data_IF_123609155844
#
_entry.id   IF_123609155844
#
_cell.length_a   1.000
_cell.length_b   1.000
_cell.length_c   1.000
_cell.angle_alpha   90.00
_cell.angle_beta   90.00
_cell.angle_gamma   90.00
#
_symmetry.space_group_name_H-M   'P 1'
#
loop_
_entity.id
_entity.type
_entity.pdbx_description
1 polymer ?
#
# COMPACT_ATOMS: atom_id res chain seq x y z
N UNK A 1 18.02 -27.48 -12.43
CA UNK A 1 17.35 -27.48 -11.19
C UNK A 1 16.63 -26.73 -10.83
N UNK A 2 15.94 -26.90 -9.91
CA UNK A 2 15.41 -25.63 -9.24
C UNK A 2 15.83 -25.00 -8.18
N UNK A 3 16.14 -24.00 -8.35
CA UNK A 3 17.06 -23.13 -7.57
C UNK A 3 15.78 -21.73 -6.82
N UNK A 4 16.16 -21.59 -5.63
CA UNK A 4 15.61 -20.53 -4.90
C UNK A 4 16.63 -19.77 -4.56
N UNK A 5 16.33 -18.02 -4.33
CA UNK A 5 17.27 -16.89 -4.24
C UNK A 5 16.89 -16.47 -3.50
N UNK A 6 16.82 -15.63 -2.59
CA UNK A 6 16.53 -14.77 -1.15
C UNK A 6 15.87 -13.50 -2.42
N UNK A 7 14.86 -12.91 -2.24
CA UNK A 7 14.74 -11.35 -2.74
C UNK A 7 15.10 -10.61 -1.79
N UNK A 8 15.51 -9.27 -2.28
CA UNK A 8 16.03 -8.35 -1.53
C UNK A 8 16.17 -6.61 -2.01
N UNK A 9 16.38 -5.90 -1.87
CA UNK A 9 16.46 -4.60 -2.44
C UNK A 9 17.30 -4.45 -3.27
N UNK A 10 18.81 -5.55 -3.42
CA UNK A 10 19.60 -5.68 -4.16
C UNK A 10 19.76 -6.41 -5.43
N UNK A 11 18.51 -7.28 -5.44
CA UNK A 11 18.23 -8.08 -6.61
C UNK A 11 18.07 -7.64 -8.20
N UNK A 12 18.63 -8.51 -9.23
CA UNK A 12 18.49 -7.57 -10.23
C UNK A 12 17.15 -7.73 -11.24
N UNK A 13 16.58 -8.51 -11.06
CA UNK A 13 15.43 -8.41 -11.52
C UNK A 13 13.84 -8.47 -10.75
N UNK A 14 14.47 -7.40 -9.68
CA UNK A 14 13.29 -6.93 -8.84
C UNK A 14 12.10 -6.29 -9.40
N UNK A 15 11.66 -5.44 -10.60
CA UNK A 15 11.35 -4.66 -11.18
C UNK A 15 10.03 -5.89 -12.04
N UNK A 16 10.94 -7.07 -12.77
CA UNK A 16 10.33 -8.23 -13.44
C UNK A 16 9.32 -9.04 -12.45
N UNK A 17 9.82 -9.28 -11.06
CA UNK A 17 9.01 -9.79 -10.11
C UNK A 17 7.85 -9.09 -9.90
N UNK A 18 8.25 -7.32 -9.50
CA UNK A 18 7.00 -6.30 -9.45
C UNK A 18 5.85 -6.69 -9.91
N UNK A 19 6.65 -6.39 -11.63
CA UNK A 19 5.37 -6.33 -12.52
C UNK A 19 4.77 -8.14 -12.75
N UNK A 20 5.38 -8.83 -12.36
CA UNK A 20 4.74 -10.23 -12.46
C UNK A 20 3.86 -10.27 -10.84
N UNK A 21 3.82 -9.47 -9.84
CA UNK A 21 3.40 -9.52 -8.80
C UNK A 21 2.03 -8.64 -9.09
N UNK A 22 1.91 -7.60 -9.52
CA UNK A 22 1.09 -6.66 -9.45
C UNK A 22 0.41 -7.76 -11.07
N UNK A 23 0.77 -7.78 -12.04
CA UNK A 23 -0.06 -8.79 -12.61
C UNK A 23 -0.61 -10.10 -12.49
N UNK A 24 -0.79 -10.50 -11.47
CA UNK A 24 -0.96 -12.03 -11.07
C UNK A 24 -1.98 -12.13 -10.01
N UNK A 25 -1.94 -10.77 -9.14
CA UNK A 25 -2.50 -10.46 -8.02
C UNK A 25 -3.93 -9.32 -8.40
N UNK A 26 -4.78 -9.32 -7.70
CA UNK A 26 -5.90 -8.71 -8.34
C UNK A 26 -5.47 -7.33 -6.67
N UNK A 27 -5.34 -6.05 -7.04
CA UNK A 27 -5.48 -4.61 -6.24
C UNK A 27 -5.67 -5.20 -5.03
N UNK A 28 -7.34 -5.51 -4.65
CA UNK A 28 -7.13 -6.28 -3.00
C UNK A 28 -6.84 -7.46 -2.49
N UNK A 29 -5.98 -8.20 -3.08
CA UNK A 29 -5.48 -9.13 -2.46
C UNK A 29 -3.91 -9.21 -2.34
N UNK A 30 -3.16 -7.64 -2.32
CA UNK A 30 -1.90 -7.42 -2.41
C UNK A 30 -1.91 -6.10 -1.29
N UNK A 31 -0.52 -7.03 -0.75
CA UNK A 31 0.48 -5.73 0.49
C UNK A 31 1.11 -5.08 -0.60
N UNK A 32 1.41 -3.33 -0.09
CA UNK A 32 2.54 -3.02 -1.15
C UNK A 32 4.02 -3.44 -0.96
N UNK A 33 3.82 -4.02 -2.49
CA UNK A 33 5.35 -4.67 -2.85
C UNK A 33 6.66 -4.67 -2.00
N UNK A 34 6.80 -3.30 -1.78
CA UNK A 34 8.38 -3.09 -0.85
C UNK A 34 7.82 -3.36 0.32
N UNK A 35 7.25 -3.31 1.07
CA UNK A 35 6.68 -4.25 2.72
C UNK A 35 7.08 -5.49 2.51
N UNK A 36 6.88 -6.49 0.83
CA UNK A 36 7.40 -7.78 0.59
C UNK A 36 9.34 -7.58 0.56
N UNK A 37 9.76 -7.27 0.14
CA UNK A 37 11.13 -6.62 0.05
C UNK A 37 11.68 -6.56 2.04
N UNK A 38 10.94 -5.91 2.61
CA UNK A 38 11.55 -5.10 3.58
C UNK A 38 11.50 -6.20 4.63
N UNK A 39 10.30 -7.30 4.65
CA UNK A 39 10.15 -8.00 5.42
C UNK A 39 10.50 -9.62 5.07
N UNK A 40 10.92 -9.30 3.87
CA UNK A 40 10.58 -10.89 2.93
C UNK A 40 11.93 -11.74 3.55
N UNK A 41 13.11 -11.41 4.51
CA UNK A 41 13.96 -12.22 4.92
C UNK A 41 14.02 -11.86 6.15
N UNK A 42 13.09 -11.36 7.61
CA UNK A 42 12.77 -11.16 8.80
C UNK A 42 12.82 -12.77 9.14
N UNK A 43 12.45 -12.88 10.54
CA UNK A 43 12.00 -14.22 11.08
C UNK A 43 10.60 -14.50 10.68
N UNK A 44 10.72 -15.70 10.16
CA UNK A 44 9.49 -16.26 9.90
C UNK A 44 9.01 -15.39 8.34
N UNK A 45 9.42 -15.22 7.49
CA UNK A 45 8.80 -14.61 6.00
C UNK A 45 10.46 -15.15 4.74
N UNK A 46 10.30 -15.78 3.57
CA UNK A 46 10.46 -16.26 3.25
C UNK A 46 10.36 -15.67 1.77
N UNK A 47 10.82 -14.34 1.07
CA UNK A 47 10.27 -13.68 0.10
C UNK A 47 11.17 -14.56 -1.00
N UNK A 48 11.75 -15.07 -2.36
CA UNK A 48 12.24 -16.18 -2.54
C UNK A 48 12.07 -16.04 -4.08
N UNK A 49 13.00 -15.81 -5.14
CA UNK A 49 12.65 -15.72 -6.62
C UNK A 49 13.34 -17.16 -6.87
N UNK A 50 12.84 -17.78 -8.05
CA UNK A 50 12.89 -18.86 -8.77
C UNK A 50 13.26 -19.16 -9.51
N UNK A 51 14.16 -20.08 -9.84
CA UNK A 51 15.10 -20.49 -11.62
C UNK A 51 14.75 -22.13 -11.32
N UNK A 52 15.34 -22.06 -13.09
CA UNK A 52 15.60 -23.66 -13.55
C UNK A 52 16.95 -23.31 -14.12
N UNK A 53 18.02 -23.30 -13.80
CA UNK A 53 19.57 -22.97 -14.26
C UNK A 53 19.50 -21.48 -14.41
N UNK A 54 20.12 -21.17 -15.94
CA UNK A 54 19.14 -19.63 -15.46
C UNK A 54 18.27 -19.00 -15.76
N UNK A 55 17.29 -19.63 -16.13
CA UNK A 55 16.05 -19.16 -16.43
C UNK A 55 15.30 -18.87 -15.07
N UNK A 56 14.79 -17.48 -14.99
CA UNK A 56 14.06 -16.88 -14.20
C UNK A 56 12.46 -17.73 -14.65
N UNK A 57 11.46 -18.27 -13.72
CA UNK A 57 10.97 -18.49 -13.39
C UNK A 57 9.31 -18.18 -12.54
N UNK A 58 9.53 -17.44 -11.74
CA UNK A 58 8.97 -16.61 -11.06
C UNK A 58 9.19 -16.44 -9.56
N UNK A 59 8.25 -16.20 -8.28
CA UNK A 59 8.71 -16.17 -6.92
C UNK A 59 7.49 -16.78 -6.19
N UNK A 60 7.99 -17.02 -5.02
CA UNK A 60 7.23 -17.68 -4.28
C UNK A 60 7.62 -16.42 -2.65
N UNK A 61 6.63 -16.02 -1.77
CA UNK A 61 6.68 -15.36 -0.50
C UNK A 61 5.50 -16.57 0.29
N UNK A 62 6.57 -16.75 1.49
CA UNK A 62 6.14 -17.83 2.75
C UNK A 62 5.62 -17.13 3.96
N UNK A 63 4.87 -17.33 4.59
CA UNK A 63 5.34 -16.86 5.94
C UNK A 63 5.57 -18.26 6.57
N UNK A 64 6.44 -18.71 7.46
CA UNK A 64 7.43 -19.44 7.82
C UNK A 64 7.20 -19.84 9.56
N UNK A 65 6.46 -20.94 10.05
CA UNK A 65 6.03 -20.58 11.31
C UNK A 65 6.55 -22.53 11.96
N UNK A 66 6.11 -22.70 12.69
CA UNK A 66 6.54 -23.86 13.69
C UNK A 66 5.78 -25.14 13.41
N UNK A 67 4.59 -24.80 12.90
CA UNK A 67 3.10 -25.14 12.90
C UNK A 67 2.80 -26.12 11.35
N UNK A 68 3.13 -24.72 10.51
CA UNK A 68 2.95 -24.83 9.26
C UNK A 68 3.43 -23.35 8.57
N UNK A 69 3.94 -23.74 7.26
CA UNK A 69 4.50 -22.81 6.78
C UNK A 69 3.03 -22.36 5.33
N UNK A 70 2.86 -21.16 4.95
CA UNK A 70 1.96 -20.53 4.61
C UNK A 70 1.85 -19.49 2.90
N UNK A 71 2.05 -20.32 2.37
CA UNK A 71 2.41 -19.72 0.48
C UNK A 71 1.35 -18.55 1.01
N UNK A 72 1.95 -17.14 0.97
CA UNK A 72 1.17 -16.14 0.53
C UNK A 72 0.97 -15.52 -1.31
N UNK A 73 2.21 -15.65 -0.95
CA UNK A 73 1.73 -15.37 -3.11
C UNK A 73 2.98 -16.34 -3.46
N UNK A 74 2.39 -16.73 -4.38
CA UNK A 74 2.82 -17.37 -5.85
C UNK A 74 2.57 -17.67 -6.87
N UNK A 75 3.74 -16.82 -8.09
CA UNK A 75 3.69 -16.79 -9.57
C UNK A 75 4.43 -17.20 -10.23
N UNK A 76 3.94 -17.57 -11.13
CA UNK A 76 5.25 -17.65 -12.60
C UNK A 76 4.89 -16.80 -13.61
N UNK A 77 6.13 -16.81 -13.81
CA UNK A 77 6.11 -15.92 -15.73
C UNK A 77 4.81 -16.44 -16.46
N UNK A 78 4.03 -15.60 -16.98
CA UNK A 78 2.84 -15.82 -17.90
C UNK A 78 3.12 -16.78 -19.08
N UNK A 79 4.79 -16.70 -19.87
CA UNK A 79 4.88 -17.48 -20.93
C UNK A 79 5.19 -18.65 -20.54
N UNK A 80 5.70 -19.01 -19.08
CA UNK A 80 6.10 -20.05 -18.65
C UNK A 80 4.42 -21.21 -18.29
N UNK A 81 3.33 -20.74 -18.14
CA UNK A 81 2.62 -21.25 -18.02
C UNK A 81 2.44 -23.03 -18.79
N UNK A 82 1.56 -23.82 -17.93
CA UNK A 82 1.60 -24.97 -18.49
C UNK A 82 2.38 -25.78 -18.99
N UNK A 83 3.77 -25.37 -18.70
CA UNK A 83 5.16 -26.10 -18.84
C UNK A 83 5.29 -27.14 -17.86
N UNK A 84 4.61 -27.53 -17.11
CA UNK A 84 4.78 -27.98 -15.91
C UNK A 84 5.73 -27.44 -14.57
N UNK A 85 6.60 -26.12 -14.70
CA UNK A 85 7.15 -25.97 -13.78
C UNK A 85 6.55 -25.83 -12.51
N UNK A 86 5.30 -25.47 -12.31
CA UNK A 86 4.37 -25.01 -10.99
C UNK A 86 4.36 -26.01 -10.33
N UNK A 87 4.27 -28.02 -10.98
CA UNK A 87 4.02 -28.69 -10.39
C UNK A 87 5.52 -29.47 -9.56
N UNK A 88 6.37 -28.80 -10.76
CA UNK A 88 8.19 -29.19 -10.10
C UNK A 88 8.67 -28.09 -8.63
N UNK A 89 8.18 -27.08 -8.78
CA UNK A 89 8.69 -25.90 -8.12
C UNK A 89 7.78 -26.34 -6.79
N UNK A 90 6.67 -26.45 -6.49
CA UNK A 90 5.64 -27.42 -5.50
C UNK A 90 6.17 -28.17 -4.78
N UNK A 91 6.63 -29.62 -5.61
CA UNK A 91 7.21 -30.61 -5.09
C UNK A 91 8.62 -30.13 -4.92
N UNK A 92 9.50 -29.84 -5.15
CA UNK A 92 11.15 -29.68 -4.71
C UNK A 92 10.66 -28.44 -3.26
N UNK A 93 9.85 -27.49 -3.28
CA UNK A 93 9.87 -26.62 -2.00
C UNK A 93 8.96 -27.50 -0.89
N UNK A 94 7.70 -28.71 -1.26
CA UNK A 94 7.65 -29.36 -0.37
C UNK A 94 8.33 -30.27 0.33
N UNK A 95 9.90 -30.37 -0.58
CA UNK A 95 11.38 -30.93 0.64
C UNK A 95 11.57 -29.89 1.20
N UNK A 96 11.61 -28.91 1.52
CA UNK A 96 11.94 -27.75 2.29
C UNK A 96 11.04 -27.68 3.23
N UNK A 97 9.83 -27.67 3.00
CA UNK A 97 8.64 -26.93 3.69
C UNK A 97 7.64 -28.20 3.50
N UNK A 98 7.59 -29.34 4.53
CA UNK A 98 6.82 -30.51 4.39
C UNK A 98 5.62 -30.71 5.01
N UNK A 99 4.98 -29.09 5.84
CA UNK A 99 4.14 -28.74 6.32
C UNK A 99 3.66 -27.33 5.65
N UNK A 100 3.70 -27.40 4.12
CA UNK A 100 2.85 -26.30 3.21
C UNK A 100 1.47 -26.37 3.36
N UNK A 101 1.06 -25.13 3.66
CA UNK A 101 -0.07 -24.54 2.87
C UNK A 101 -0.37 -23.29 2.15
N UNK A 102 -1.63 -23.29 1.93
CA UNK A 102 -1.95 -22.21 0.82
C UNK A 102 -3.19 -21.95 1.46
N UNK A 103 -3.90 -20.81 0.88
CA UNK A 103 -5.35 -20.37 0.29
C UNK A 103 -5.95 -20.37 -0.58
N UNK A 104 -7.14 -20.85 -1.14
CA UNK A 104 -7.50 -20.52 -3.02
C UNK A 104 -9.15 -19.49 -2.34
N UNK A 105 -9.42 -18.83 -3.22
CA UNK A 105 -11.17 -18.33 -3.25
C UNK A 105 -11.94 -19.33 -3.46
N UNK A 106 -13.00 -19.59 -2.63
CA UNK A 106 -13.92 -20.45 -2.98
C UNK A 106 -14.90 -20.80 -4.15
N UNK A 107 -14.81 -21.73 -4.51
CA UNK A 107 -15.72 -22.27 -5.53
C UNK A 107 -17.18 -21.73 -5.83
N UNK A 108 -17.64 -20.43 -5.55
CA UNK A 108 -18.74 -19.59 -5.26
C UNK A 108 -18.98 -20.05 -7.20
N UNK A 109 -20.68 -20.55 -7.67
CA UNK A 109 -20.47 -21.02 -9.04
C UNK A 109 -21.10 -19.36 -9.67
N UNK A 110 -21.54 -18.58 -8.77
CA UNK A 110 -21.79 -17.15 -9.56
C UNK A 110 -20.72 -15.92 -9.86
N UNK A 111 -19.28 -16.60 -9.30
CA UNK A 111 -18.15 -15.72 -9.32
C UNK A 111 -17.98 -15.78 -10.69
N UNK A 112 -17.54 -14.71 -11.66
CA UNK A 112 -16.90 -14.12 -13.07
C UNK A 112 -15.73 -15.09 -12.88
N UNK A 113 -14.85 -15.17 -12.46
CA UNK A 113 -14.12 -16.34 -12.79
C UNK A 113 -13.63 -17.83 -11.58
N UNK A 114 -15.27 -18.24 -11.85
CA UNK A 114 -15.40 -19.87 -11.32
C UNK A 114 -14.38 -20.70 -12.22
N UNK A 115 -13.84 -20.44 -14.13
CA UNK A 115 -13.21 -21.35 -14.32
C UNK A 115 -11.87 -21.33 -13.83
N UNK A 116 -11.16 -19.94 -13.56
CA UNK A 116 -9.99 -19.84 -12.89
C UNK A 116 -9.62 -20.27 -11.82
N UNK A 117 -10.50 -20.81 -10.73
CA UNK A 117 -10.84 -20.88 -9.16
C UNK A 117 -10.66 -22.07 -9.41
N UNK A 118 -11.76 -22.97 -10.24
CA UNK A 118 -11.66 -24.50 -10.28
C UNK A 118 -10.53 -25.16 -11.13
N UNK A 119 -9.48 -24.52 -11.98
CA UNK A 119 -8.43 -24.78 -12.82
C UNK A 119 -7.21 -24.78 -11.10
N UNK A 120 -7.36 -23.54 -10.19
CA UNK A 120 -6.24 -23.32 -9.38
C UNK A 120 -6.22 -24.46 -8.19
N UNK A 121 -7.93 -24.81 -7.93
CA UNK A 121 -7.96 -26.27 -7.11
C UNK A 121 -7.42 -27.27 -7.27
N UNK A 122 -7.83 -27.74 -8.78
CA UNK A 122 -7.21 -28.72 -9.32
C UNK A 122 -5.95 -29.26 -9.37
N UNK A 123 -4.85 -28.12 -9.34
CA UNK A 123 -3.60 -27.45 -9.71
C UNK A 123 -3.30 -28.30 -8.16
N UNK A 124 -3.62 -27.43 -6.95
CA UNK A 124 -3.40 -27.86 -5.63
C UNK A 124 -3.79 -29.27 -5.61
N UNK A 125 -4.59 -29.73 -5.08
CA UNK A 125 -4.89 -31.58 -5.78
C UNK A 125 -4.01 -31.92 -6.00
N UNK A 126 -3.89 -32.30 -7.05
CA UNK A 126 -2.44 -32.53 -8.44
C UNK A 126 -1.42 -32.19 -7.53
N UNK A 127 -1.12 -31.73 -6.40
CA UNK A 127 0.26 -31.53 -6.31
C UNK A 127 0.17 -31.78 -4.65
N UNK A 128 -0.83 -32.45 -4.54
CA UNK A 128 -0.87 -33.09 -2.97
C UNK A 128 -1.40 -32.22 -2.01
N UNK A 129 -2.10 -31.31 -2.17
CA UNK A 129 -2.72 -30.24 -1.37
C UNK A 129 -4.16 -30.74 -0.90
N UNK A 130 -4.98 -30.83 0.27
CA UNK A 130 -6.18 -30.97 0.45
C UNK A 130 -7.16 -29.62 1.04
N UNK A 131 -8.25 -29.32 0.91
CA UNK A 131 -8.86 -28.30 1.59
C UNK A 131 -9.51 -28.97 2.83
N UNK A 132 -9.03 -27.71 3.62
CA UNK A 132 -9.05 -27.67 5.26
C UNK A 132 -10.48 -27.53 5.47
N UNK A 133 -11.45 -27.86 6.28
CA UNK A 133 -12.37 -27.30 6.90
C UNK A 133 -12.05 -26.10 7.45
N UNK A 134 -11.55 -25.18 7.23
CA UNK A 134 -10.84 -23.92 7.61
C UNK A 134 -11.20 -22.52 6.95
N UNK A 135 -11.96 -21.52 7.15
CA UNK A 135 -11.88 -20.39 5.81
C UNK A 135 -10.51 -19.14 6.93
N UNK A 136 -10.24 -18.59 5.94
CA UNK A 136 -9.55 -16.86 6.39
C UNK A 136 -9.78 -16.07 5.89
N UNK A 137 -10.11 -14.67 6.53
CA UNK A 137 -10.16 -13.69 5.79
C UNK A 137 -8.94 -12.73 5.68
N UNK A 138 -8.49 -12.38 4.09
CA UNK A 138 -6.98 -12.08 4.27
C UNK A 138 -7.74 -10.59 3.08
N UNK A 139 -7.08 -9.58 3.54
CA UNK A 139 -7.48 -8.24 3.10
C UNK A 139 -9.25 -7.74 2.50
N UNK A 140 -9.92 -8.21 3.45
CA UNK A 140 -11.15 -8.17 3.39
C UNK A 140 -11.98 -9.47 2.65
N UNK A 141 -10.90 -9.82 1.96
CA UNK A 141 -11.20 -11.54 0.77
C UNK A 141 -11.64 -12.65 1.69
N UNK A 142 -12.37 -13.26 1.78
CA UNK A 142 -12.56 -14.82 1.98
C UNK A 142 -12.31 -16.02 1.18
N UNK A 143 -11.28 -16.82 1.78
CA UNK A 143 -10.73 -17.66 1.31
C UNK A 143 -11.05 -19.47 1.92
N UNK A 144 -10.25 -20.27 1.35
CA UNK A 144 -10.24 -21.75 1.79
C UNK A 144 -8.78 -22.15 2.12
N UNK A 145 -9.21 -22.07 3.20
CA UNK A 145 -7.06 -23.08 3.48
C UNK A 145 -7.05 -24.10 2.94
N UNK A 146 -5.97 -24.38 2.23
CA UNK A 146 -5.40 -25.88 2.12
C UNK A 146 -4.18 -26.23 2.85
N UNK A 147 -3.94 -27.66 3.29
CA UNK A 147 -2.86 -28.32 3.93
C UNK A 147 -1.83 -29.32 2.71
N UNK A 148 -1.35 -29.50 2.68
CA UNK A 148 -0.08 -30.78 2.49
C UNK A 148 -1.29 -31.63 3.16
N UNK A 149 -1.49 -32.78 2.36
CA UNK A 149 -1.68 -34.05 2.68
C UNK A 149 -1.85 -34.66 4.10
N UNK A 150 -2.59 -34.77 4.96
CA UNK A 150 -2.45 -35.20 5.68
C UNK A 150 -2.22 -34.44 7.14
N UNK A 151 -2.11 -33.23 6.73
CA UNK A 151 -2.31 -32.20 7.97
C UNK A 151 -3.10 -31.95 8.41
N UNK A 152 -3.17 -31.48 9.68
CA UNK A 152 -3.73 -30.90 10.46
C UNK A 152 -3.44 -29.37 11.21
N UNK A 153 -4.43 -28.90 10.83
CA UNK A 153 -3.94 -27.43 10.83
C UNK A 153 -5.33 -26.75 11.42
N UNK A 154 -5.35 -26.26 12.28
CA UNK A 154 -5.89 -25.18 13.20
C UNK A 154 -6.05 -23.93 12.58
N UNK A 155 -7.58 -22.89 12.76
CA UNK A 155 -7.80 -21.91 12.14
C UNK A 155 -6.65 -20.95 12.87
N UNK A 156 -6.54 -20.95 14.22
CA UNK A 156 -5.80 -20.35 15.55
C UNK A 156 -3.94 -20.49 15.24
N UNK A 157 -3.24 -21.02 14.40
CA UNK A 157 -2.34 -21.70 13.91
C UNK A 157 -1.78 -20.64 12.95
N UNK A 158 -2.94 -20.28 11.50
CA UNK A 158 -2.52 -19.28 10.56
C UNK A 158 -2.82 -17.87 10.91
N UNK A 159 -3.80 -18.18 12.45
CA UNK A 159 -4.04 -16.29 12.78
C UNK A 159 -2.86 -16.31 13.12
N UNK A 160 -2.03 -16.94 14.26
CA UNK A 160 -0.73 -16.34 14.50
C UNK A 160 0.06 -16.25 13.92
N UNK A 161 0.31 -17.16 12.87
CA UNK A 161 1.48 -16.70 11.46
C UNK A 161 1.40 -15.60 10.86
N UNK A 162 0.16 -15.12 10.63
CA UNK A 162 -0.66 -14.04 10.27
C UNK A 162 -0.25 -12.69 10.74
N UNK A 163 -1.22 -12.82 12.00
CA UNK A 163 -0.54 -11.79 12.94
C UNK A 163 1.22 -11.50 13.33
N UNK A 164 1.92 -12.57 13.24
CA UNK A 164 3.43 -12.03 13.30
C UNK A 164 3.77 -11.51 12.13
N UNK A 165 3.64 -11.69 11.10
CA UNK A 165 3.87 -10.98 9.98
C UNK A 165 3.70 -9.52 9.70
N UNK A 166 1.91 -9.47 10.41
CA UNK A 166 1.65 -7.75 10.37
C UNK A 166 2.25 -7.04 11.25
N UNK A 167 2.05 -7.86 12.78
CA UNK A 167 3.21 -7.38 13.99
C UNK A 167 4.69 -7.07 13.40
N UNK A 168 5.31 -7.58 12.21
CA UNK A 168 6.19 -7.15 11.56
C UNK A 168 6.47 -5.95 11.56
N UNK A 169 5.49 -5.28 10.89
CA UNK A 169 5.23 -3.81 10.11
C UNK A 169 4.79 -2.88 11.38
N UNK A 170 4.72 -3.22 12.36
CA UNK A 170 5.18 -2.25 13.85
C UNK A 170 6.44 -2.18 14.59
N UNK A 171 7.36 -2.33 13.60
CA UNK A 171 8.32 -2.13 14.21
C UNK A 171 8.75 -0.45 14.28
N UNK A 172 8.55 -0.95 15.85
CA UNK A 172 9.38 0.85 16.55
C UNK A 172 7.68 2.03 16.60
N UNK A 173 7.12 1.91 17.36
CA UNK A 173 6.02 3.12 18.13
C UNK A 173 6.62 4.48 18.03
N UNK A 174 7.85 5.06 17.53
CA UNK A 174 8.43 5.79 18.00
C UNK A 174 7.87 6.88 17.63
N UNK A 175 7.43 7.99 18.17
CA UNK A 175 6.93 9.31 17.53
C UNK A 175 7.67 9.83 17.69
N UNK A 176 8.57 10.70 16.08
CA UNK A 176 9.81 11.53 16.47
C UNK A 176 8.63 13.39 15.93
N UNK A 177 9.63 14.30 16.29
CA UNK A 177 9.07 15.34 15.76
C UNK A 177 9.51 15.79 14.69
N UNK A 178 9.11 16.64 13.65
CA UNK A 178 9.27 16.95 12.32
C UNK A 178 10.38 17.09 11.90
N UNK A 179 11.39 17.56 12.83
CA UNK A 179 12.92 17.37 12.73
C UNK A 179 13.52 16.06 12.48
N UNK A 180 13.42 15.42 13.35
CA UNK A 180 13.37 13.93 13.68
C UNK A 180 13.17 13.54 12.12
N UNK A 181 11.80 13.73 11.59
CA UNK A 181 11.55 13.07 10.58
C UNK A 181 12.15 13.24 8.86
N UNK A 182 11.99 14.74 9.54
CA UNK A 182 12.94 15.16 7.46
C UNK A 182 14.58 14.48 8.29
N UNK A 183 15.13 14.72 8.99
CA UNK A 183 16.00 13.87 8.86
C UNK A 183 16.78 12.69 8.59
N UNK A 184 15.66 12.02 8.75
CA UNK A 184 15.78 10.14 8.84
C UNK A 184 15.47 10.21 7.34
N UNK A 185 13.82 11.02 6.50
CA UNK A 185 14.05 11.05 5.62
C UNK A 185 14.87 10.97 4.41
N UNK A 186 15.89 12.40 4.63
CA UNK A 186 17.23 12.91 3.99
C UNK A 186 17.98 11.90 4.32
N UNK A 187 18.78 10.66 5.40
CA UNK A 187 19.39 9.82 5.57
C UNK A 187 18.68 8.59 4.56
N UNK A 188 17.56 8.39 4.40
CA UNK A 188 17.29 7.39 3.94
C UNK A 188 17.37 7.29 2.59
N UNK A 189 17.36 8.85 2.05
CA UNK A 189 16.98 9.10 0.09
C UNK A 189 18.62 9.28 0.08
N UNK A 190 19.54 9.82 0.93
CA UNK A 190 21.06 9.61 0.82
C UNK A 190 21.68 8.52 0.83
N UNK A 191 21.01 7.08 1.45
CA UNK A 191 21.92 6.18 1.97
C UNK A 191 20.96 4.45 1.31
N UNK A 192 20.52 4.53 0.99
CA UNK A 192 19.31 3.62 0.76
C UNK A 192 18.12 3.31 -0.55
N UNK A 193 17.68 4.91 -0.58
CA UNK A 193 16.26 4.57 -1.47
C UNK A 193 16.34 5.61 -2.29
N UNK A 194 16.25 5.80 -3.41
CA UNK A 194 16.12 6.98 -4.58
C UNK A 194 14.25 7.73 -3.77
N UNK A 195 14.92 9.33 -4.03
CA UNK A 195 13.80 9.91 -3.61
C UNK A 195 12.47 9.51 -4.54
N UNK A 196 12.39 9.52 -5.04
CA UNK A 196 11.41 9.22 -6.20
C UNK A 196 10.77 8.07 -5.84
N UNK A 197 11.57 6.96 -5.48
CA UNK A 197 10.83 5.40 -5.28
C UNK A 197 10.49 5.40 -3.86
N UNK A 198 11.26 6.35 -2.58
CA UNK A 198 10.48 6.93 -1.85
C UNK A 198 9.17 7.32 -1.38
N UNK A 199 8.95 8.47 -2.63
CA UNK A 199 7.64 8.73 -2.84
C UNK A 199 6.39 8.04 -3.10
N UNK A 200 6.83 7.34 -4.29
CA UNK A 200 6.20 6.00 -4.70
C UNK A 200 5.55 5.42 -3.64
N UNK A 201 6.86 4.91 -2.75
CA UNK A 201 6.04 4.42 -1.37
C UNK A 201 4.95 5.15 -0.54
N UNK A 202 4.92 6.29 -0.07
CA UNK A 202 4.44 7.00 1.09
C UNK A 202 3.17 7.35 -0.52
N UNK A 203 3.14 7.38 -1.74
CA UNK A 203 1.65 7.38 -2.46
C UNK A 203 1.13 5.76 -2.17
N UNK A 204 1.79 5.06 -2.52
CA UNK A 204 1.71 3.52 -2.44
C UNK A 204 0.64 3.00 -1.12
N UNK A 205 1.23 3.23 0.11
CA UNK A 205 1.04 3.49 1.44
C UNK A 205 -0.62 4.24 1.66
N UNK A 206 -0.36 5.44 0.90
CA UNK A 206 -1.87 6.21 1.73
C UNK A 206 -2.89 5.73 -0.09
N UNK A 207 -2.42 4.77 -0.87
CA UNK A 207 -4.09 4.27 -1.35
C UNK A 207 -3.97 2.94 -1.23
N UNK A 208 -3.40 1.79 -0.33
CA UNK A 208 -4.02 1.11 0.21
C UNK A 208 -4.85 1.27 1.58
N UNK A 209 -4.18 2.50 1.95
CA UNK A 209 -5.16 2.58 3.83
C UNK A 209 -6.44 3.09 3.46
N UNK A 210 -6.71 4.18 2.63
CA UNK A 210 -8.07 4.56 2.12
C UNK A 210 -8.64 3.38 1.43
N UNK A 211 -10.17 3.64 1.85
CA UNK A 211 -11.07 3.18 1.62
C UNK A 211 -11.99 3.14 0.20
N UNK A 212 -10.78 3.60 -0.91
CA UNK A 212 -11.59 3.48 -2.21
C UNK A 212 -12.44 2.66 -2.71
N UNK A 213 -13.21 2.94 -3.62
CA UNK A 213 -14.13 1.68 -4.55
C UNK A 213 -13.86 2.27 -5.95
N UNK A 214 -14.18 0.70 -6.62
CA UNK A 214 -14.26 1.03 -7.87
C UNK A 214 -16.26 1.97 -7.81
N UNK A 215 -16.37 2.99 -8.62
CA UNK A 215 -17.32 4.01 -8.91
C UNK A 215 -17.18 5.21 -7.65
N UNK A 216 -16.48 5.24 -7.13
CA UNK A 216 -16.13 6.65 -6.14
C UNK A 216 -15.38 7.26 -7.07
N UNK A 217 -16.11 9.02 -6.66
CA UNK A 217 -15.04 9.73 -7.47
C UNK A 217 -14.11 10.58 -6.26
N UNK A 218 -12.88 10.71 -6.54
CA UNK A 218 -11.77 11.38 -5.51
C UNK A 218 -11.12 12.53 -6.28
N UNK A 219 -11.17 13.14 -5.51
CA UNK A 219 -10.13 14.72 -5.79
C UNK A 219 -9.21 15.11 -4.74
N UNK A 220 -8.16 15.07 -5.84
CA UNK A 220 -6.53 15.38 -4.94
C UNK A 220 -6.36 16.56 -4.62
N UNK A 221 -6.62 17.24 -3.57
CA UNK A 221 -6.55 18.74 -2.72
C UNK A 221 -4.18 18.59 -3.17
N UNK A 222 -3.90 19.06 -4.37
CA UNK A 222 -2.19 19.23 -3.98
C UNK A 222 -1.68 20.46 -3.89
N UNK A 223 -0.60 20.21 -2.60
CA UNK A 223 -0.19 21.78 -2.47
C UNK A 223 0.75 21.79 -3.89
N UNK A 224 2.02 22.40 -3.34
CA UNK A 224 3.39 22.90 -3.89
C UNK A 224 5.03 22.03 -3.75
N UNK A 225 4.62 21.03 -2.30
CA UNK A 225 5.52 20.40 -2.04
C UNK A 225 5.77 18.86 -2.23
N UNK A 226 6.27 18.24 -1.52
CA UNK A 226 6.82 16.35 -2.02
C UNK A 226 5.08 15.72 -1.31
N UNK A 227 4.55 16.39 0.15
CA UNK A 227 3.38 16.11 -0.03
C UNK A 227 1.89 16.05 -1.33
N UNK A 228 1.79 16.88 -1.82
CA UNK A 228 1.59 16.43 -3.28
C UNK A 228 2.42 16.10 -4.07
N UNK A 229 3.85 15.53 -4.30
CA UNK A 229 4.16 14.63 -4.86
C UNK A 229 3.48 12.96 -4.41
N UNK A 230 2.89 12.84 -3.43
CA UNK A 230 2.42 11.52 -2.68
C UNK A 230 1.26 11.26 -3.18
N UNK A 231 0.32 12.20 -3.25
CA UNK A 231 -0.81 12.66 -3.89
C UNK A 231 -1.51 12.25 -5.28
N UNK A 232 -0.16 12.62 -6.04
CA UNK A 232 0.30 12.56 -7.60
C UNK A 232 0.18 10.76 -7.71
N UNK A 233 1.32 10.09 -7.01
CA UNK A 233 1.06 8.88 -7.26
C UNK A 233 0.21 7.65 -6.60
N UNK A 234 -0.47 8.43 -5.66
CA UNK A 234 -1.91 8.16 -5.39
C UNK A 234 -3.24 8.22 -6.42
N UNK A 235 -3.07 9.39 -6.94
CA UNK A 235 -3.97 9.57 -8.61
C UNK A 235 -3.33 8.74 -9.59
N UNK A 236 -2.22 8.43 -9.82
CA UNK A 236 -1.89 7.33 -10.97
C UNK A 236 -2.17 6.12 -10.35
N UNK A 237 -2.36 5.54 -9.66
CA UNK A 237 -2.88 4.30 -8.48
C UNK A 237 -4.51 4.25 -8.90
N UNK A 238 -5.11 5.17 -8.26
CA UNK A 238 -6.57 5.44 -8.61
C UNK A 238 -6.54 4.77 -10.30
N UNK A 239 -6.03 5.84 -10.69
CA UNK A 239 -6.29 5.49 -12.21
C UNK A 239 -6.19 4.33 -13.24
N UNK A 240 -4.74 4.01 -12.75
CA UNK A 240 -4.81 1.90 -12.94
C UNK A 240 -5.70 1.45 -12.52
N UNK A 241 -6.41 1.47 -11.12
CA UNK A 241 -7.48 0.70 -11.07
C UNK A 241 -9.42 0.72 -11.34
N UNK A 242 -8.48 1.86 -12.35
CA UNK A 242 -10.05 2.43 -12.97
C UNK A 242 -11.13 3.68 -11.84
N UNK A 243 -10.50 4.23 -11.19
CA UNK A 243 -11.33 4.55 -9.96
C UNK A 243 -11.51 6.05 -10.49
N UNK A 244 -12.26 7.20 -10.75
CA UNK A 244 -11.88 8.43 -11.45
C UNK A 244 -11.51 9.11 -10.69
N UNK A 245 -10.40 10.25 -10.79
CA UNK A 245 -9.52 10.44 -10.08
C UNK A 245 -9.43 11.82 -10.48
N UNK A 246 -9.68 13.12 -9.93
CA UNK A 246 -9.08 14.62 -10.69
C UNK A 246 -8.51 15.21 -9.44
N UNK A 247 -6.93 16.07 -10.13
CA UNK A 247 -6.30 17.36 -9.47
C UNK A 247 -6.45 17.94 -9.13
N UNK A 248 -7.03 18.69 -7.88
CA UNK A 248 -6.64 20.26 -7.86
C UNK A 248 -5.94 20.92 -6.99
N UNK A 249 -4.82 21.64 -7.74
CA UNK A 249 -3.57 22.23 -7.91
C UNK A 249 -3.72 23.46 -7.14
N UNK A 250 -3.15 23.58 -5.93
CA UNK A 250 -3.19 25.08 -5.26
C UNK A 250 -2.90 25.88 -5.90
N UNK A 251 -1.29 25.75 -6.70
CA UNK A 251 -1.07 26.60 -6.84
C UNK A 251 0.11 26.04 -8.32
N UNK A 252 0.34 26.38 -9.92
CA UNK A 252 0.68 25.46 -10.50
C UNK A 252 2.48 25.49 -10.54
N UNK A 253 2.68 24.97 -9.02
CA UNK A 253 4.51 24.54 -8.55
C UNK A 253 4.37 23.42 -7.97
N UNK A 254 5.56 22.76 -8.11
CA UNK A 254 5.89 21.14 -7.83
C UNK A 254 7.03 21.24 -7.08
N UNK A 255 7.55 20.39 -6.22
CA UNK A 255 8.74 19.73 -6.35
C UNK A 255 9.14 19.02 -7.10
N UNK A 256 10.69 18.99 -7.11
CA UNK A 256 11.25 18.03 -8.70
C UNK A 256 10.41 16.30 -8.47
N UNK A 257 10.40 15.77 -7.75
CA UNK A 257 9.53 14.84 -7.31
C UNK A 257 8.47 14.78 -7.63
N UNK A 258 7.60 15.47 -7.21
CA UNK A 258 6.31 15.57 -7.15
C UNK A 258 5.96 15.83 -8.66
N UNK A 259 6.95 16.94 -9.51
CA UNK A 259 6.73 17.37 -10.87
C UNK A 259 7.14 16.03 -11.35
N UNK A 260 7.87 14.78 -11.06
CA UNK A 260 7.89 13.65 -11.71
C UNK A 260 6.88 12.51 -11.75
N UNK A 261 5.93 12.68 -10.79
CA UNK A 261 4.89 11.87 -10.93
C UNK A 261 3.58 12.80 -11.26
N UNK A 262 3.58 13.98 -11.09
CA UNK A 262 2.49 14.80 -12.14
C UNK A 262 2.49 14.71 -13.63
N UNK A 263 3.80 14.37 -13.97
CA UNK A 263 3.77 14.50 -15.53
C UNK A 263 3.09 12.87 -15.66
N UNK A 264 3.62 11.68 -15.28
CA UNK A 264 2.99 10.57 -15.03
C UNK A 264 1.66 10.56 -15.19
N UNK A 265 1.04 11.60 -14.15
CA UNK A 265 -0.53 11.63 -14.47
C UNK A 265 -1.37 11.89 -15.78
N UNK A 266 -0.62 12.84 -16.16
CA UNK A 266 -0.49 13.69 -17.39
C UNK A 266 -0.71 12.24 -18.74
N UNK A 267 0.09 11.61 -18.64
CA UNK A 267 0.21 10.75 -19.79
C UNK A 267 -1.29 9.64 -19.52
N UNK A 268 -1.32 9.81 -18.24
CA UNK A 268 -2.45 8.65 -17.73
C UNK A 268 -3.94 9.22 -18.29
N UNK A 269 -3.77 11.15 -18.64
CA UNK A 269 -5.08 11.54 -19.03
C UNK A 269 -5.71 12.07 -17.55
N UNK A 270 -5.38 12.03 -16.52
CA UNK A 270 -5.98 12.52 -15.33
C UNK A 270 -6.30 13.87 -15.45
N UNK A 271 -7.58 14.43 -15.22
CA UNK A 271 -7.76 15.59 -15.41
C UNK A 271 -7.14 16.38 -13.98
N UNK A 272 -6.99 17.82 -14.31
CA UNK A 272 -6.27 18.26 -13.36
C UNK A 272 -7.25 20.15 -13.41
N UNK A 273 -7.03 20.96 -12.16
CA UNK A 273 -7.33 22.30 -12.33
C UNK A 273 -6.65 23.09 -11.09
N UNK A 274 -6.31 24.17 -11.47
CA UNK A 274 -5.24 25.14 -10.72
C UNK A 274 -6.56 25.72 -10.22
N UNK A 275 -6.38 26.26 -8.51
CA UNK A 275 -7.34 26.61 -7.58
C UNK A 275 -7.54 28.32 -8.08
N UNK A 276 -8.82 28.78 -8.83
CA UNK A 276 -9.21 29.92 -8.86
C UNK A 276 -9.07 31.06 -7.78
N UNK A 277 -8.09 31.62 -7.19
CA UNK A 277 -8.08 32.58 -6.32
C UNK A 277 -8.95 33.42 -5.82
N UNK A 278 -10.30 33.49 -6.39
CA UNK A 278 -11.51 34.41 -6.60
C UNK A 278 -12.38 33.43 -6.00
N UNK A 279 -12.37 31.83 -6.19
CA UNK A 279 -13.31 31.22 -5.84
C UNK A 279 -13.84 31.26 -4.63
N UNK A 280 -15.22 31.47 -4.37
CA UNK A 280 -16.24 32.09 -3.08
C UNK A 280 -16.57 30.88 -2.39
N UNK A 281 -16.17 30.92 -0.74
CA UNK A 281 -16.20 29.54 -0.18
C UNK A 281 -17.52 28.51 -0.70
N UNK A 282 -18.61 29.20 -1.23
CA UNK A 282 -19.59 28.13 -1.82
C UNK A 282 -19.50 27.46 -3.05
N UNK A 283 -18.36 28.17 -3.85
CA UNK A 283 -18.43 27.42 -5.02
C UNK A 283 -17.38 26.57 -4.53
N UNK A 284 -16.55 26.65 -3.75
CA UNK A 284 -15.59 25.49 -3.65
C UNK A 284 -16.40 24.71 -2.51
N UNK A 285 -17.09 24.79 -1.95
CA UNK A 285 -17.78 23.89 -1.00
C UNK A 285 -18.52 22.70 -2.10
N UNK A 286 -19.76 23.39 -3.31
CA UNK A 286 -19.65 22.65 -4.07
C UNK A 286 -19.23 21.94 -4.94
N UNK A 287 -18.13 21.95 -5.21
CA UNK A 287 -17.09 21.56 -5.78
C UNK A 287 -16.45 20.02 -5.31
N UNK A 288 -16.20 20.05 -3.62
CA UNK A 288 -16.18 19.02 -2.97
C UNK A 288 -17.10 18.28 -2.56
N UNK A 289 -18.38 18.79 -2.45
CA UNK A 289 -19.84 18.17 -2.02
C UNK A 289 -20.24 17.24 -3.66
N UNK A 290 -19.33 17.54 -4.52
CA UNK A 290 -19.08 16.18 -6.03
C UNK A 290 -18.61 15.36 -5.98
N UNK A 291 -17.64 15.05 -5.14
CA UNK A 291 -16.69 14.13 -4.99
C UNK A 291 -16.68 13.01 -3.89
N UNK A 292 -16.76 11.66 -4.08
CA UNK A 292 -16.90 10.87 -2.57
C UNK A 292 -16.03 10.86 -1.65
N UNK A 293 -14.94 11.03 -2.36
CA UNK A 293 -13.70 11.22 -1.32
C UNK A 293 -12.93 12.32 -1.91
N UNK A 294 -11.62 13.25 -1.31
CA UNK A 294 -10.81 14.24 -1.07
C UNK A 294 -9.81 13.72 0.13
N UNK A 295 -8.89 13.83 -1.25
CA UNK A 295 -6.92 13.65 -0.06
C UNK A 295 -6.89 14.85 0.04
N UNK A 296 -6.51 15.17 1.14
CA UNK A 296 -5.96 16.22 1.15
C UNK A 296 -4.38 16.06 1.12
N UNK A 297 -3.52 16.35 0.34
CA UNK A 297 -2.29 17.18 -0.09
C UNK A 297 -1.72 18.11 -0.18
N UNK A 298 -2.35 18.78 0.86
CA UNK A 298 -2.19 20.69 0.27
C UNK A 298 -0.57 20.78 1.30
N UNK A 299 -0.28 20.46 2.53
CA UNK A 299 0.68 20.76 3.51
C UNK A 299 0.76 19.23 4.08
N UNK A 300 1.93 19.06 4.74
CA UNK A 300 2.79 18.07 5.20
C UNK A 300 3.86 18.76 6.19
N UNK A 301 4.76 17.98 6.83
CA UNK A 301 5.73 18.02 7.65
C UNK A 301 6.43 19.76 6.88
N UNK A 302 6.47 19.58 6.07
CA UNK A 302 7.02 20.98 5.26
C UNK A 302 6.46 22.58 5.94
N UNK A 303 5.47 22.46 6.27
CA UNK A 303 4.08 23.55 6.89
C UNK A 303 4.85 24.54 7.89
N UNK A 304 4.76 25.20 8.09
CA UNK A 304 4.85 26.16 9.64
C UNK A 304 4.20 27.64 9.26
N UNK A 305 3.84 28.13 10.56
CA UNK A 305 3.26 29.04 10.88
C UNK A 305 1.77 29.02 10.68
N UNK A 306 0.72 30.04 10.43
CA UNK A 306 -0.84 29.86 10.19
C UNK A 306 -1.10 29.82 8.78
N UNK A 307 -2.37 29.28 8.68
CA UNK A 307 -2.84 28.91 7.27
C UNK A 307 -2.89 30.68 6.83
N UNK A 308 -3.15 30.59 5.23
CA UNK A 308 -3.53 32.15 4.89
C UNK A 308 -4.13 32.05 4.07
N UNK A 309 -5.03 32.69 3.09
CA UNK A 309 -5.73 32.56 1.83
C UNK A 309 -4.66 32.69 1.10
N UNK A 310 -5.21 31.78 -0.18
CA UNK A 310 -6.88 31.00 -0.63
C UNK A 310 -6.70 29.53 0.19
N UNK A 311 -5.62 29.60 0.81
CA UNK A 311 -6.09 27.90 1.45
C UNK A 311 -6.68 28.00 2.93
N UNK A 312 -7.36 29.09 3.55
CA UNK A 312 -7.70 29.30 4.86
C UNK A 312 -9.11 28.81 4.17
N UNK A 313 -9.92 29.65 3.22
CA UNK A 313 -11.04 29.39 2.94
C UNK A 313 -11.34 28.03 2.24
N UNK A 314 -10.02 27.60 1.42
CA UNK A 314 -10.66 26.19 0.95
C UNK A 314 -10.49 25.08 2.14
N UNK A 315 -9.53 25.39 3.17
CA UNK A 315 -9.75 24.33 4.27
C UNK A 315 -11.17 23.90 4.96
N UNK A 316 -11.77 25.47 5.10
CA UNK A 316 -12.91 25.96 5.99
C UNK A 316 -13.79 25.13 4.83
N UNK A 317 -13.89 25.09 3.59
CA UNK A 317 -15.20 24.89 2.45
C UNK A 317 -14.78 23.13 2.35
N UNK A 318 -13.78 22.45 3.01
CA UNK A 318 -13.03 21.01 3.05
C UNK A 318 -13.74 20.77 3.61
N UNK A 319 -13.66 20.78 4.77
CA UNK A 319 -14.07 20.89 6.36
C UNK A 319 -15.84 20.71 6.27
N UNK A 320 -16.50 21.60 5.98
CA UNK A 320 -17.76 21.58 5.89
C UNK A 320 -18.87 20.76 5.11
N UNK A 321 -17.96 20.41 3.91
CA UNK A 321 -18.12 19.21 2.68
C UNK A 321 -18.76 17.95 3.16
N UNK A 322 -19.38 17.28 2.27
CA UNK A 322 -19.81 15.80 2.76
C UNK A 322 -19.26 14.88 2.30
N UNK A 323 -17.72 15.26 1.40
CA UNK A 323 -16.69 14.13 0.59
C UNK A 323 -16.49 13.51 2.21
N UNK A 324 -15.91 11.90 2.42
CA UNK A 324 -14.86 11.67 3.37
C UNK A 324 -13.78 11.89 2.93
N UNK A 325 -12.63 12.54 4.23
CA UNK A 325 -11.62 13.53 3.61
C UNK A 325 -10.58 12.45 4.32
N UNK A 326 -9.75 12.09 3.45
CA UNK A 326 -8.38 11.40 4.24
C UNK A 326 -6.97 12.32 3.54
N UNK A 327 -6.38 12.23 4.98
CA UNK A 327 -4.75 13.28 5.29
C UNK A 327 -3.84 12.34 4.58
N UNK A 328 -2.80 12.95 4.03
CA UNK A 328 -1.93 12.38 4.02
C UNK A 328 -0.37 13.24 4.24
N UNK A 329 0.20 12.14 4.99
CA UNK A 329 1.00 12.53 6.08
C UNK A 329 0.50 13.04 7.83
N UNK A 330 0.29 14.45 7.31
CA UNK A 330 0.07 15.36 8.31
C UNK A 330 -1.74 16.19 7.92
N UNK A 331 -2.66 16.06 8.71
CA UNK A 331 -3.70 17.27 8.24
C UNK A 331 -3.28 18.63 7.85
N UNK A 332 -3.21 19.05 6.87
CA UNK A 332 -3.21 20.31 6.38
C UNK A 332 -3.67 21.38 7.32
N UNK A 333 -2.77 22.37 7.53
CA UNK A 333 -2.74 23.30 8.34
C UNK A 333 -2.36 23.23 9.84
N UNK A 334 -2.21 21.80 10.19
CA UNK A 334 -1.49 21.10 11.34
C UNK A 334 -0.22 21.45 11.96
N UNK A 335 0.22 22.28 12.92
CA UNK A 335 1.76 22.38 13.37
C UNK A 335 2.18 20.57 13.79
N UNK A 336 2.74 20.15 13.45
CA UNK A 336 3.44 18.50 13.10
C UNK A 336 3.80 18.13 14.44
N UNK A 337 4.32 19.02 15.53
CA UNK A 337 5.18 18.84 16.69
C UNK A 337 3.96 18.45 17.98
N UNK A 338 3.30 19.89 17.69
CA UNK A 338 2.09 20.52 18.80
C UNK A 338 0.64 19.76 18.64
N UNK A 339 0.30 19.52 17.02
CA UNK A 339 -0.77 19.28 17.12
C UNK A 339 -1.69 20.87 16.44
N UNK A 340 -1.16 21.45 17.24
CA UNK A 340 -2.18 22.93 17.66
C UNK A 340 -1.94 23.62 15.72
N UNK A 341 -3.72 24.30 15.54
CA UNK A 341 -3.81 24.82 14.79
C UNK A 341 -4.38 26.20 14.55
N UNK A 342 -5.01 27.16 14.04
CA UNK A 342 -5.63 27.78 13.66
C UNK A 342 -7.12 28.02 12.88
N UNK A 343 -6.53 26.79 11.90
CA UNK A 343 -7.25 25.80 11.36
C UNK A 343 -6.71 25.11 10.39
N UNK A 344 -7.02 23.73 10.47
CA UNK A 344 -6.35 22.24 9.89
C UNK A 344 -7.35 21.86 8.93
N UNK A 345 -7.15 21.22 8.07
CA UNK A 345 -8.47 19.68 7.57
C UNK A 345 -8.59 18.91 9.00
N UNK A 346 -10.13 18.73 8.76
CA UNK A 346 -10.31 17.87 9.65
C UNK A 346 -11.08 16.72 8.57
N UNK A 347 -10.28 14.96 9.10
CA UNK A 347 -10.25 14.30 8.10
C UNK A 347 -10.77 12.89 9.23
N UNK A 348 -11.40 12.43 8.37
CA UNK A 348 -11.71 10.96 8.72
C UNK A 348 -10.91 9.72 8.89
N UNK A 349 -9.66 9.83 8.20
CA UNK A 349 -8.96 8.86 7.86
C UNK A 349 -7.58 10.27 8.25
N UNK A 350 -6.12 10.05 8.37
CA UNK A 350 -4.99 10.16 8.13
C UNK A 350 -4.33 9.27 8.36
N UNK A 351 -3.33 9.33 7.52
CA UNK A 351 -2.24 8.10 6.79
C UNK A 351 -0.81 8.50 7.04
N UNK A 352 -0.41 8.43 8.70
CA UNK A 352 1.05 9.40 8.87
C UNK A 352 2.21 8.32 8.15
N UNK A 353 3.11 8.83 7.28
CA UNK A 353 4.46 8.08 6.52
C UNK A 353 5.41 7.87 7.44
N UNK A 354 5.82 7.25 7.54
CA UNK A 354 6.76 7.01 8.24
C UNK A 354 7.02 6.28 9.22
N UNK A 355 7.45 7.34 10.44
CA UNK A 355 6.78 6.88 11.81
C UNK A 355 5.83 7.88 12.19
N UNK A 356 5.40 8.26 13.44
CA UNK A 356 3.80 9.28 14.07
C UNK A 356 4.98 10.52 14.26
N UNK A 357 4.24 11.64 13.94
CA UNK A 357 4.88 12.67 14.60
C UNK A 357 4.19 13.07 15.61
N UNK A 358 4.88 14.20 16.70
CA UNK A 358 4.15 14.42 17.89
C UNK A 358 2.93 15.21 17.78
N UNK A 359 2.60 15.97 16.76
CA UNK A 359 1.17 16.65 17.20
C UNK A 359 -0.16 15.83 16.18
N UNK A 360 0.40 14.52 15.76
CA UNK A 360 -0.94 13.44 15.47
C UNK A 360 -1.32 13.22 16.79
N UNK A 361 -0.59 12.53 17.47
CA UNK A 361 -0.81 12.13 18.75
C UNK A 361 -0.94 12.81 19.81
N UNK A 362 -0.89 14.19 19.77
CA UNK A 362 -1.28 14.93 20.74
C UNK A 362 -3.00 15.41 20.89
N UNK A 363 -3.12 15.56 22.09
CA UNK A 363 -4.50 16.23 22.61
C UNK A 363 -5.02 17.13 21.35
N UNK A 364 -4.30 18.31 20.99
CA UNK A 364 -5.09 19.23 19.97
C UNK A 364 -4.87 18.46 18.43
N UNK A 365 -4.13 17.51 18.57
CA UNK A 365 -4.09 16.75 17.13
C UNK A 365 -5.04 16.07 16.71
N UNK A 366 -5.85 15.41 18.07
CA UNK A 366 -6.78 14.12 18.05
C UNK A 366 -8.24 14.79 17.70
N UNK A 367 -7.89 16.15 17.86
CA UNK A 367 -9.13 16.65 17.66
C UNK A 367 -10.11 16.93 16.41
N UNK A 368 -8.78 16.43 15.50
CA UNK A 368 -8.60 16.98 13.94
C UNK A 368 -9.06 15.23 13.23
N UNK A 369 -8.70 14.38 13.98
CA UNK A 369 -8.53 13.26 12.89
C UNK A 369 -9.63 11.57 13.61
N UNK A 370 -10.34 11.59 12.52
CA UNK A 370 -11.15 10.35 12.95
C UNK A 370 -10.54 9.16 13.41
N UNK A 371 -9.45 8.69 12.16
CA UNK A 371 -8.97 7.40 12.21
C UNK A 371 -7.49 7.61 12.07
N UNK A 372 -6.15 7.36 12.76
CA UNK A 372 -4.79 7.47 12.37
C UNK A 372 -4.47 5.93 12.12
N UNK A 373 -3.88 6.20 10.90
CA UNK A 373 -2.84 4.54 10.48
C UNK A 373 -1.60 5.21 10.35
N UNK A 374 -0.67 4.82 10.78
CA UNK A 374 0.73 4.95 10.29
C UNK A 374 1.08 3.39 9.57
N UNK A 375 2.30 4.71 8.71
CA UNK A 375 2.82 3.34 7.44
C UNK A 375 4.04 3.45 7.49
N UNK A 376 4.72 2.52 7.70
CA UNK A 376 6.70 2.63 7.39
C UNK A 376 6.52 2.35 6.03
N UNK A 377 7.15 2.63 5.22
CA UNK A 377 7.57 2.96 3.96
C UNK A 377 9.33 2.79 4.22
N UNK A 378 9.58 2.32 5.15
CA UNK A 378 11.44 1.90 5.25
C UNK A 378 12.22 3.16 5.40
N UNK A 379 11.78 4.35 6.48
CA UNK A 379 12.47 4.77 6.71
C UNK A 379 13.69 4.26 7.69
N UNK A 380 14.76 4.69 7.44
CA UNK A 380 15.83 4.73 8.80
C UNK A 380 16.37 5.93 9.34
N UNK A 381 16.35 5.38 10.31
CA UNK A 381 16.78 6.59 11.75
C UNK A 381 18.71 6.28 11.67
N UNK A 382 19.26 7.20 11.24
CA UNK A 382 20.81 7.20 11.69
C UNK A 382 21.07 7.14 13.61
N UNK A 383 22.01 5.86 13.82
CA UNK A 383 21.42 5.88 15.09
C UNK A 383 22.90 6.42 16.18
#
# INVERSE_FOLDING_TARGET
MIRFEKIDENTKNLEDIKQLYMGAFPFDERIPFYIMVSVGNDRGVEFLSIYDDDTWLGFIHTLVGEKLSYIFYFAIDGSLRQSGYGSKIIREYKKIHPKLSLAIEPIEEDSDNIKQRKKRLAFYEKNGFETLDTKVVEMGVEFELMGAKGMEIKESDYKSLVKKFFDSFDKDKRVLSVKEMRDADAYTIKNFVDSKELMYRAGEAIFYVGDWNIGDKVLIAAGSGNNAGDGYVVAELLSIEGIEVEILLIKDKFSEDGKYYFNRCLQKDIKYTVLDENADYNTLRKKFDSYDYVLDCIYGTGFTGEVREPVYSLIKALNDSKASIVSADINSGMNGDTGESNICVNSDLTVSIGFLKKGLVSEEGKKHIGKLVNMDIGIIIEE
#
